data_IF_649824520587
#
_entry.id   IF_649824520587
#
_cell.length_a   1.000
_cell.length_b   1.000
_cell.length_c   1.000
_cell.angle_alpha   90.00
_cell.angle_beta   90.00
_cell.angle_gamma   90.00
#
_symmetry.space_group_name_H-M   'P 1'
#
loop_
_entity.id
_entity.type
_entity.pdbx_description
1 polymer ?
#
# COMPACT_ATOMS: atom_id res chain seq x y z
N UNK A 1 10.47 9.31 -0.21
CA UNK A 1 10.84 7.67 -0.90
C UNK A 1 10.48 7.91 -2.49
N UNK A 2 11.80 8.23 -2.61
CA UNK A 2 11.67 8.70 -4.18
C UNK A 2 11.31 7.59 -5.43
N UNK A 3 11.34 6.10 -4.45
CA UNK A 3 10.69 5.33 -5.48
C UNK A 3 9.91 4.70 -5.14
N UNK A 4 8.68 5.11 -4.52
CA UNK A 4 7.40 4.53 -4.24
C UNK A 4 6.81 4.88 -5.49
N UNK A 5 6.91 6.02 -5.88
CA UNK A 5 5.97 6.73 -7.39
C UNK A 5 5.75 5.72 -8.35
N UNK A 6 6.77 4.42 -8.47
CA UNK A 6 6.57 3.26 -9.54
C UNK A 6 4.87 2.24 -9.02
N UNK A 7 4.85 2.27 -7.64
CA UNK A 7 3.71 1.88 -7.58
C UNK A 7 1.98 2.26 -7.71
N UNK A 8 2.47 4.07 -8.06
CA UNK A 8 1.66 4.75 -8.58
C UNK A 8 0.94 4.11 -10.08
N UNK A 9 1.83 4.28 -10.86
CA UNK A 9 1.60 3.79 -12.31
C UNK A 9 1.06 2.12 -12.11
N UNK A 10 1.34 1.63 -11.36
CA UNK A 10 0.96 -0.06 -11.46
C UNK A 10 -0.37 0.07 -10.82
N UNK A 11 -0.85 0.70 -9.68
CA UNK A 11 -1.82 0.93 -9.08
C UNK A 11 -3.00 1.25 -9.65
N UNK A 12 -2.82 2.32 -10.70
CA UNK A 12 -3.51 3.04 -11.74
C UNK A 12 -3.90 2.23 -12.64
N UNK A 13 -2.83 1.34 -12.73
CA UNK A 13 -3.29 0.26 -14.10
C UNK A 13 -3.83 -1.24 -13.81
N UNK A 14 -4.18 -1.12 -12.70
CA UNK A 14 -3.70 -2.43 -11.85
C UNK A 14 -5.80 -2.49 -12.45
N UNK A 15 -6.68 -2.12 -12.16
CA UNK A 15 -7.80 -2.15 -12.80
C UNK A 15 -8.28 -2.95 -14.12
N UNK A 16 -7.65 -1.80 -15.18
CA UNK A 16 -6.77 -2.28 -16.77
C UNK A 16 -6.56 -4.13 -16.83
N UNK A 17 -5.18 -4.11 -16.20
CA UNK A 17 -4.66 -4.94 -15.87
C UNK A 17 -5.70 -6.98 -15.69
N UNK A 18 -6.50 -6.44 -14.69
CA UNK A 18 -7.38 -7.30 -14.29
C UNK A 18 -8.47 -7.72 -15.19
N UNK A 19 -8.98 -6.83 -16.09
CA UNK A 19 -9.83 -6.79 -17.45
C UNK A 19 -9.15 -7.62 -18.32
N UNK A 20 -8.22 -6.82 -18.91
CA UNK A 20 -7.33 -7.56 -19.81
C UNK A 20 -7.02 -9.02 -19.00
N UNK A 21 -6.10 -9.55 -18.41
CA UNK A 21 -6.18 -10.82 -17.49
C UNK A 21 -7.32 -11.53 -18.05
N UNK A 22 -8.84 -11.48 -17.19
CA UNK A 22 -9.68 -12.00 -18.02
C UNK A 22 -10.51 -12.18 -19.21
N UNK A 23 -10.15 -10.83 -19.94
CA UNK A 23 -10.34 -11.43 -21.55
C UNK A 23 -9.87 -12.25 -22.11
N UNK A 24 -8.37 -12.50 -21.68
CA UNK A 24 -7.22 -13.55 -21.84
C UNK A 24 -7.38 -14.38 -21.52
N UNK A 25 -8.12 -15.39 -20.68
CA UNK A 25 -8.57 -15.87 -19.64
C UNK A 25 -9.85 -16.84 -20.63
N UNK A 26 -10.84 -15.89 -21.13
CA UNK A 26 -11.64 -16.24 -21.91
C UNK A 26 -11.56 -16.48 -23.43
N UNK A 27 -10.82 -15.90 -24.26
CA UNK A 27 -10.35 -16.10 -25.45
C UNK A 27 -9.01 -17.03 -25.81
N UNK A 28 -8.35 -17.11 -24.64
CA UNK A 28 -7.47 -18.38 -24.98
C UNK A 28 -7.50 -19.31 -23.85
N UNK A 29 -8.00 -20.77 -24.04
CA UNK A 29 -7.95 -21.55 -23.47
C UNK A 29 -7.08 -22.40 -22.67
N UNK A 30 -5.84 -22.30 -23.64
CA UNK A 30 -4.11 -22.72 -23.59
C UNK A 30 -3.88 -21.66 -22.62
N UNK A 31 -3.81 -20.80 -22.52
CA UNK A 31 -3.21 -19.66 -21.85
C UNK A 31 -3.61 -19.72 -19.78
N UNK A 32 -5.35 -20.35 -20.18
CA UNK A 32 -5.40 -20.19 -18.98
C UNK A 32 -5.49 -21.78 -18.38
N UNK A 33 -5.25 -22.91 -19.05
CA UNK A 33 -4.43 -23.99 -18.62
C UNK A 33 -2.92 -23.68 -17.89
N UNK A 34 -1.99 -23.25 -19.03
CA UNK A 34 -0.55 -22.73 -18.24
C UNK A 34 -0.56 -21.79 -17.16
N UNK A 35 -1.65 -20.89 -16.90
CA UNK A 35 -2.03 -20.23 -15.41
C UNK A 35 -2.20 -21.16 -14.49
N UNK A 36 -3.31 -22.11 -14.67
CA UNK A 36 -3.59 -23.10 -13.79
C UNK A 36 -2.31 -24.02 -13.20
N UNK A 37 -1.36 -24.24 -14.22
CA UNK A 37 -0.42 -25.34 -13.84
C UNK A 37 0.68 -24.75 -13.10
N UNK A 38 0.86 -23.12 -13.54
CA UNK A 38 1.33 -22.12 -12.77
C UNK A 38 1.31 -22.04 -11.15
N UNK A 39 -0.63 -22.02 -11.20
CA UNK A 39 -1.11 -21.99 -9.70
C UNK A 39 -0.72 -23.27 -8.50
N UNK A 40 -0.36 -24.51 -9.31
CA UNK A 40 0.09 -25.95 -9.03
C UNK A 40 1.51 -25.97 -8.28
N UNK A 41 2.54 -24.94 -8.67
CA UNK A 41 4.08 -24.81 -8.78
C UNK A 41 3.86 -24.15 -6.81
N UNK A 42 4.90 -25.22 -6.44
CA UNK A 42 5.09 -24.40 -5.11
C UNK A 42 5.46 -23.05 -4.49
N UNK A 43 5.87 -22.60 -5.49
CA UNK A 43 6.89 -21.09 -5.64
C UNK A 43 5.43 -20.09 -5.90
N UNK A 44 4.53 -20.67 -6.73
CA UNK A 44 3.71 -19.87 -6.71
C UNK A 44 2.58 -19.92 -5.37
N UNK A 45 2.76 -20.77 -4.75
CA UNK A 45 1.88 -20.82 -3.34
C UNK A 45 0.43 -20.50 -3.25
N UNK A 46 -0.42 -21.57 -4.54
CA UNK A 46 -1.23 -21.91 -4.49
C UNK A 46 -2.17 -20.49 -5.26
N UNK A 47 -1.81 -19.83 -5.33
CA UNK A 47 -2.79 -18.56 -5.35
C UNK A 47 -2.19 -18.00 -7.04
N UNK A 48 -3.41 -17.47 -7.62
CA UNK A 48 -3.66 -17.02 -9.04
C UNK A 48 -3.00 -15.77 -9.66
N UNK A 49 -2.72 -15.31 -10.31
CA UNK A 49 -1.62 -14.04 -11.18
C UNK A 49 -2.60 -12.93 -10.46
N UNK A 50 -3.85 -13.42 -10.60
CA UNK A 50 -4.92 -11.93 -10.70
C UNK A 50 -4.19 -11.46 -8.65
N UNK A 51 -4.09 -12.38 -7.93
CA UNK A 51 -4.16 -11.99 -6.40
C UNK A 51 -2.41 -11.25 -6.49
N UNK A 52 -1.69 -11.87 -7.34
CA UNK A 52 -0.17 -11.18 -7.20
C UNK A 52 -0.05 -9.42 -7.40
N UNK A 53 -1.20 -9.39 -8.84
CA UNK A 53 -1.24 -8.25 -9.63
C UNK A 53 -2.01 -7.32 -8.01
N UNK A 54 -2.59 -7.57 -7.38
CA UNK A 54 -2.80 -6.96 -5.60
C UNK A 54 -1.99 -6.41 -4.65
N UNK A 55 -0.66 -7.20 -4.95
CA UNK A 55 0.00 -6.88 -3.52
C UNK A 55 0.67 -5.57 -3.95
N UNK A 56 0.69 -5.15 -4.27
CA UNK A 56 1.51 -3.43 -4.83
C UNK A 56 0.57 -2.88 -4.19
N UNK A 57 -0.45 -2.52 -4.11
CA UNK A 57 -1.66 -2.14 -3.57
C UNK A 57 -1.75 -2.24 -2.31
N UNK A 58 -1.50 -3.30 -1.44
CA UNK A 58 -1.29 -4.17 -0.39
C UNK A 58 -0.35 -3.63 0.94
N UNK A 59 0.49 -3.62 -0.13
CA UNK A 59 2.24 -3.40 0.47
C UNK A 59 2.21 -1.79 0.79
N UNK A 60 1.22 -1.03 -0.19
CA UNK A 60 1.74 0.35 -0.15
C UNK A 60 0.60 0.74 1.23
N UNK A 61 -0.92 0.17 1.25
CA UNK A 61 -1.55 0.47 2.33
C UNK A 61 -1.29 -0.19 4.12
N UNK A 62 -0.18 -0.94 3.64
CA UNK A 62 0.50 -1.64 4.53
C UNK A 62 1.70 -0.74 5.24
N UNK A 63 2.57 0.18 4.93
CA UNK A 63 3.67 1.09 5.11
C UNK A 63 3.30 2.25 6.24
N UNK A 64 1.89 3.09 6.04
CA UNK A 64 1.52 4.07 6.98
C UNK A 64 1.17 3.20 8.64
N UNK A 65 0.96 2.01 8.33
CA UNK A 65 0.15 1.32 9.58
C UNK A 65 1.39 0.57 10.00
N UNK A 66 2.46 -0.12 9.50
CA UNK A 66 3.91 -0.58 10.15
C UNK A 66 4.38 0.63 10.75
N UNK A 67 4.42 1.81 10.34
CA UNK A 67 5.37 2.92 10.63
C UNK A 67 4.51 3.41 11.96
N UNK A 68 3.50 3.89 11.44
CA UNK A 68 2.52 4.12 12.81
C UNK A 68 2.84 3.43 14.38
N UNK A 69 2.94 1.92 14.00
CA UNK A 69 3.24 1.08 15.21
C UNK A 69 4.78 1.53 15.91
N UNK A 70 5.68 1.86 14.67
CA UNK A 70 7.07 1.87 14.86
C UNK A 70 7.24 3.27 16.00
N UNK A 71 6.04 4.44 15.33
CA UNK A 71 6.57 5.83 16.14
C UNK A 71 5.30 5.30 17.39
N UNK A 72 4.59 4.43 17.55
CA UNK A 72 4.13 4.34 19.24
C UNK A 72 5.09 3.68 20.20
N UNK A 73 5.75 2.40 19.45
CA UNK A 73 7.06 1.79 20.56
C UNK A 73 8.23 2.70 20.39
N UNK A 74 8.53 3.76 19.82
CA UNK A 74 9.61 4.15 19.70
C UNK A 74 8.72 5.45 21.06
N UNK A 75 7.26 6.23 21.48
CA UNK A 75 6.86 6.89 22.41
C UNK A 75 7.51 5.93 23.42
N UNK A 76 8.01 6.88 24.59
CA UNK A 76 8.40 6.12 25.51
C UNK A 76 7.28 6.04 26.64
N UNK A 77 6.52 5.28 27.11
CA UNK A 77 5.25 4.75 28.10
C UNK A 77 5.00 6.07 29.22
N UNK A 78 4.31 7.03 28.94
CA UNK A 78 4.24 7.92 29.78
C UNK A 78 4.65 7.80 31.26
N UNK A 79 5.49 7.69 32.06
CA UNK A 79 5.71 7.12 33.56
C UNK A 79 4.05 7.18 34.26
N UNK A 80 3.62 6.22 34.53
CA UNK A 80 2.91 5.50 35.35
C UNK A 80 3.18 6.52 36.50
N UNK A 81 2.54 7.25 36.89
CA UNK A 81 3.07 8.47 37.96
C UNK A 81 2.16 8.15 39.14
N UNK A 82 2.83 7.09 39.22
CA UNK A 82 3.05 7.27 40.83
C UNK A 82 3.01 8.68 41.69
N UNK A 83 2.33 9.13 42.29
CA UNK A 83 2.65 10.77 42.78
C UNK A 83 3.32 10.71 43.65
N UNK A 84 4.00 9.52 44.55
CA UNK A 84 5.01 9.73 45.60
C UNK A 84 6.14 9.19 44.56
N UNK A 85 6.53 9.37 43.42
CA UNK A 85 7.93 9.23 43.36
C UNK A 85 8.56 10.59 42.19
N UNK A 86 9.80 11.27 42.63
CA UNK A 86 10.50 12.16 42.55
C UNK A 86 10.00 12.51 40.93
N UNK A 87 10.02 14.20 40.43
CA UNK A 87 10.07 14.11 38.78
C UNK A 87 11.61 13.36 38.26
N UNK A 88 11.17 12.19 38.13
CA UNK A 88 12.79 11.89 36.70
C UNK A 88 12.47 12.44 35.95
N UNK A 89 13.00 13.88 35.31
CA UNK A 89 13.57 14.76 34.23
C UNK A 89 14.04 13.26 33.25
N UNK A 90 13.26 13.23 32.48
CA UNK A 90 13.22 12.08 31.79
C UNK A 90 13.41 13.36 30.09
N UNK A 91 15.29 13.14 30.57
CA UNK A 91 15.80 13.65 29.25
C UNK A 91 15.87 12.89 28.00
N UNK A 92 14.96 12.67 27.33
CA UNK A 92 14.50 12.21 26.11
C UNK A 92 16.13 12.52 25.38
N UNK A 93 17.07 11.76 24.93
CA UNK A 93 18.13 12.04 24.36
C UNK A 93 17.84 13.15 22.48
N UNK A 94 19.00 13.88 22.94
CA UNK A 94 18.47 14.76 20.78
C UNK A 94 18.20 14.34 20.05
N UNK A 95 19.03 12.53 19.68
CA UNK A 95 19.30 11.99 19.42
C UNK A 95 17.58 10.83 18.79
N UNK A 96 16.83 10.84 19.95
CA UNK A 96 15.91 10.20 19.78
C UNK A 96 14.66 10.79 19.40
N UNK A 97 15.10 12.70 20.20
CA UNK A 97 14.24 13.20 19.02
C UNK A 97 14.04 13.33 17.87
N UNK A 98 15.32 13.10 17.20
CA UNK A 98 15.15 13.35 15.62
C UNK A 98 15.13 12.22 15.07
N UNK A 99 15.55 11.21 15.79
CA UNK A 99 14.76 9.57 15.27
C UNK A 99 13.28 10.11 15.01
N UNK A 100 12.66 10.01 15.97
CA UNK A 100 11.02 10.66 16.41
C UNK A 100 10.51 11.31 15.28
N UNK A 101 11.37 12.48 14.59
CA UNK A 101 10.70 13.03 14.13
C UNK A 101 11.03 12.57 12.73
N UNK A 102 12.13 12.14 12.22
CA UNK A 102 12.27 11.08 10.82
C UNK A 102 10.91 10.26 10.95
N UNK A 103 10.82 9.32 11.76
CA UNK A 103 10.15 8.32 11.65
C UNK A 103 8.13 8.82 11.12
N UNK A 104 7.54 10.30 12.33
CA UNK A 104 6.66 11.00 12.13
C UNK A 104 6.82 11.35 10.38
N UNK A 105 7.66 12.23 9.88
CA UNK A 105 7.98 11.96 8.32
C UNK A 105 7.91 11.31 7.73
N UNK A 106 8.17 10.21 7.61
CA UNK A 106 8.17 8.96 6.69
C UNK A 106 6.77 8.68 7.33
N UNK A 107 5.96 9.00 8.23
CA UNK A 107 4.81 8.26 8.22
C UNK A 107 3.29 9.33 7.41
N UNK A 108 3.71 10.73 7.83
CA UNK A 108 3.03 11.54 6.87
C UNK A 108 3.80 11.43 5.23
N UNK A 109 4.62 11.12 4.61
CA UNK A 109 4.83 10.65 3.17
C UNK A 109 3.91 9.78 2.66
N UNK A 110 4.34 8.52 3.81
CA UNK A 110 3.60 7.37 3.25
C UNK A 110 1.85 7.20 3.48
N UNK A 111 1.71 8.53 3.89
CA UNK A 111 -0.12 8.75 3.77
C UNK A 111 0.06 8.83 2.57
N UNK A 112 0.27 10.47 2.52
CA UNK A 112 0.62 11.18 1.20
C UNK A 112 0.27 10.72 0.15
N UNK A 113 1.51 9.82 -0.24
CA UNK A 113 1.52 8.91 -1.68
C UNK A 113 0.62 7.94 -1.76
N UNK A 114 -0.61 7.44 -0.67
CA UNK A 114 -1.48 6.83 -0.93
C UNK A 114 -2.63 7.36 -1.15
N UNK A 115 -3.13 8.21 -0.61
CA UNK A 115 -3.49 8.98 -0.89
C UNK A 115 -3.96 9.71 -1.95
N UNK A 116 -2.29 9.99 -3.01
CA UNK A 116 -2.40 10.93 -4.11
C UNK A 116 -2.55 9.08 -5.23
N UNK A 117 -2.24 8.07 -4.47
CA UNK A 117 -2.64 6.93 -5.26
C UNK A 117 -4.07 6.86 -5.23
N UNK A 118 -4.38 6.77 -4.72
CA UNK A 118 -6.16 6.32 -4.22
C UNK A 118 -7.19 7.69 -4.98
N UNK A 119 -6.21 8.82 -5.40
CA UNK A 119 -7.26 10.24 -6.05
C UNK A 119 -7.02 10.41 -6.77
N UNK A 120 -5.88 9.43 -7.26
CA UNK A 120 -5.38 9.19 -9.16
C UNK A 120 -6.19 8.15 -9.88
N UNK A 121 -6.46 6.40 -8.80
CA UNK A 121 -7.45 6.02 -9.03
C UNK A 121 -8.84 6.17 -9.67
N UNK A 122 -9.45 7.27 -8.39
CA UNK A 122 -10.83 7.52 -8.17
C UNK A 122 -10.90 8.06 -9.92
N UNK A 123 -9.91 9.36 -10.27
CA UNK A 123 -10.08 9.95 -10.93
C UNK A 123 -10.19 9.10 -12.22
N UNK A 124 -9.26 8.36 -12.40
CA UNK A 124 -8.66 7.12 -13.75
C UNK A 124 -10.51 6.39 -13.78
N UNK A 125 -11.40 6.14 -12.89
CA UNK A 125 -12.33 5.57 -12.89
C UNK A 125 -13.38 6.36 -13.65
N UNK A 126 -13.60 7.27 -13.21
CA UNK A 126 -14.02 8.55 -13.40
C UNK A 126 -14.34 8.98 -14.62
N UNK A 127 -13.21 9.18 -15.41
CA UNK A 127 -13.28 9.48 -16.23
C UNK A 127 -13.27 8.50 -17.46
N UNK A 128 -13.22 7.25 -17.11
CA UNK A 128 -13.44 5.60 -17.96
C UNK A 128 -15.11 5.61 -17.91
N UNK A 129 -15.67 5.84 -16.54
CA UNK A 129 -16.84 6.00 -16.83
C UNK A 129 -17.78 6.82 -17.77
N UNK A 130 -17.57 8.64 -17.81
CA UNK A 130 -17.65 9.28 -18.68
C UNK A 130 -17.36 9.18 -20.50
N UNK A 131 -16.43 8.36 -20.66
CA UNK A 131 -15.77 8.03 -21.50
C UNK A 131 -16.80 6.94 -22.48
N UNK A 132 -17.52 5.98 -21.23
CA UNK A 132 -18.17 4.90 -21.85
C UNK A 132 -19.82 5.45 -21.91
N UNK A 133 -20.67 6.54 -21.05
CA UNK A 133 -21.61 7.27 -20.66
C UNK A 133 -21.64 8.03 -22.70
N UNK A 134 -20.78 8.24 -22.92
CA UNK A 134 -20.40 9.38 -23.88
C UNK A 134 -20.11 8.98 -25.25
N UNK A 135 -20.23 7.33 -25.25
CA UNK A 135 -20.37 6.45 -26.49
C UNK A 135 -21.08 6.65 -26.97
N UNK A 136 -22.70 6.11 -25.57
CA UNK A 136 -24.13 5.89 -25.86
C UNK A 136 -24.38 6.80 -26.33
N UNK A 137 -24.47 8.01 -26.30
CA UNK A 137 -24.74 8.95 -26.90
C UNK A 137 -24.73 9.01 -28.75
#
# INVERSE_FOLDING_TARGET
MPHMRVYLNHCVNQANAGKVLQSLRDTNPELSVQLQCLREDPLARNLDLSSYLLVPMQRLTRYPLLIRQILQYTDPPAPLLDPSSAPRLTLSLPTEHAERESIANALGRAEQILEEVNETMRDRESRMRLGEVSRER
#
